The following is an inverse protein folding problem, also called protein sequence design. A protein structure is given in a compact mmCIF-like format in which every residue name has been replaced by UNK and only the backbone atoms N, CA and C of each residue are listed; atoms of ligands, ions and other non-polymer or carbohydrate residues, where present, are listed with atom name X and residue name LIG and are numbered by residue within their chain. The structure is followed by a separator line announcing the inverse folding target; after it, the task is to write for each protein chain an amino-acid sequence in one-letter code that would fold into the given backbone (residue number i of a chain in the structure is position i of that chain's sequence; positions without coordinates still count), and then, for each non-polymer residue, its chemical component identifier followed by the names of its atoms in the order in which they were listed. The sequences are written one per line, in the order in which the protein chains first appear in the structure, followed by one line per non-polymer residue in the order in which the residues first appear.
data_IF_575965555221
#
_entry.id   IF_575965555221
#
_cell.length_a   1.000
_cell.length_b   1.000
_cell.length_c   1.000
_cell.angle_alpha   90.00
_cell.angle_beta   90.00
_cell.angle_gamma   90.00
#
_symmetry.space_group_name_H-M   'P 1'
#
loop_
_entity.id
_entity.type
_entity.pdbx_description
1 polymer ?
#
# COMPACT_ATOMS: atom_id res chain seq x y z
N UNK A 1 12.35 13.96 -3.23
CA UNK A 1 12.38 12.79 -2.32
C UNK A 1 12.87 11.38 -3.23
N UNK A 2 14.53 11.22 -3.31
CA UNK A 2 15.10 10.65 -4.04
C UNK A 2 14.30 9.11 -3.72
N UNK A 3 13.88 8.35 -5.08
CA UNK A 3 13.51 7.01 -4.53
C UNK A 3 14.30 6.62 -4.85
N UNK A 4 14.48 5.77 -3.77
CA UNK A 4 15.99 5.07 -3.79
C UNK A 4 14.99 3.69 -4.85
N UNK A 5 16.29 3.69 -5.65
CA UNK A 5 15.73 2.27 -6.79
C UNK A 5 14.67 0.71 -5.89
N UNK A 6 14.34 0.18 -6.36
CA UNK A 6 13.58 -0.70 -5.78
C UNK A 6 14.44 -1.88 -5.75
N UNK A 7 15.28 -1.85 -6.56
CA UNK A 7 16.24 -2.53 -6.72
C UNK A 7 17.38 -3.05 -6.19
N UNK A 8 17.48 -1.57 -5.02
CA UNK A 8 18.85 -1.47 -4.29
C UNK A 8 19.08 -2.61 -3.43
N UNK A 9 20.05 -3.40 -4.16
CA UNK A 9 20.39 -4.71 -2.81
C UNK A 9 20.69 -5.87 -4.06
N UNK A 10 20.05 -5.76 -5.35
CA UNK A 10 19.85 -6.29 -6.15
C UNK A 10 21.52 -5.98 -7.52
N UNK A 11 22.80 -6.83 -7.15
CA UNK A 11 23.59 -6.75 -7.80
C UNK A 11 23.64 -7.87 -9.61
N UNK A 12 24.29 -7.43 -10.35
CA UNK A 12 24.91 -8.69 -11.30
C UNK A 12 26.22 -8.70 -11.05
N UNK A 13 26.88 -9.71 -11.24
CA UNK A 13 28.33 -10.10 -11.17
C UNK A 13 29.04 -9.18 -12.83
N UNK A 14 28.25 -9.80 -13.60
CA UNK A 14 28.90 -9.49 -15.25
C UNK A 14 28.28 -8.11 -15.16
N UNK A 15 27.76 -7.51 -14.64
CA UNK A 15 27.22 -6.00 -14.74
C UNK A 15 26.28 -5.98 -15.68
N UNK A 16 25.64 -6.71 -16.13
CA UNK A 16 23.92 -6.38 -16.86
C UNK A 16 23.40 -5.56 -15.79
N UNK A 17 22.68 -4.43 -16.84
CA UNK A 17 21.14 -3.65 -16.42
C UNK A 17 19.81 -4.63 -15.57
N UNK A 18 19.89 -4.45 -14.40
CA UNK A 18 18.61 -5.37 -14.00
C UNK A 18 17.40 -4.58 -14.08
N UNK A 19 16.33 -5.39 -14.21
CA UNK A 19 14.79 -4.72 -14.53
C UNK A 19 13.73 -5.71 -14.30
N UNK A 20 12.74 -4.80 -13.80
CA UNK A 20 11.32 -5.84 -12.87
C UNK A 20 10.45 -6.21 -14.34
N UNK A 21 10.01 -7.86 -14.19
CA UNK A 21 9.73 -8.18 -15.55
C UNK A 21 8.26 -8.66 -14.99
N UNK A 22 8.22 -8.86 -13.84
CA UNK A 22 7.04 -9.43 -12.80
C UNK A 22 6.78 -9.27 -11.73
N UNK A 23 5.10 -8.64 -11.28
CA UNK A 23 5.03 -8.85 -9.85
C UNK A 23 3.46 -9.07 -9.70
N UNK A 24 3.36 -9.46 -8.36
CA UNK A 24 1.85 -9.78 -8.11
C UNK A 24 1.50 -8.25 -7.13
N UNK A 25 -0.06 -8.71 -7.80
CA UNK A 25 -0.77 -7.71 -6.46
C UNK A 25 -0.48 -8.11 -5.05
N UNK A 26 -0.53 -7.17 -3.94
CA UNK A 26 -0.74 -7.16 -2.71
C UNK A 26 -1.89 -8.35 -2.27
N UNK A 27 -2.53 -8.98 -0.75
CA UNK A 27 -3.70 -9.24 -0.94
C UNK A 27 -4.66 -8.42 -0.42
N UNK A 28 -4.26 -7.04 0.27
CA UNK A 28 -5.34 -6.28 0.39
C UNK A 28 -5.28 -4.86 0.12
N UNK A 29 -4.53 -4.93 -1.12
CA UNK A 29 -4.30 -3.51 -2.20
C UNK A 29 -3.92 -3.57 -3.34
N UNK A 30 -4.43 -2.60 -4.07
CA UNK A 30 -3.31 -2.55 -5.47
C UNK A 30 -2.24 -2.29 -5.68
N UNK A 31 -1.15 -2.92 -6.58
CA UNK A 31 -0.20 -2.26 -6.93
C UNK A 31 0.14 -1.95 -8.39
N UNK A 32 0.92 -1.27 -8.47
CA UNK A 32 1.12 -0.59 -9.86
C UNK A 32 2.53 -0.25 -9.95
N UNK A 33 3.07 -0.24 -10.70
CA UNK A 33 5.00 -0.48 -11.24
C UNK A 33 4.95 1.04 -12.09
N UNK A 34 5.00 2.26 -11.70
CA UNK A 34 5.22 3.73 -12.34
C UNK A 34 7.53 3.20 -12.77
N UNK A 35 6.72 3.48 -13.93
CA UNK A 35 8.72 3.25 -14.59
C UNK A 35 8.84 4.78 -15.31
N UNK A 36 8.50 5.76 -14.93
CA UNK A 36 8.51 6.85 -15.47
C UNK A 36 8.71 7.54 -16.54
N UNK A 37 7.97 6.39 -17.51
CA UNK A 37 8.29 7.00 -18.84
C UNK A 37 9.55 6.64 -19.36
N UNK A 38 10.52 5.76 -18.78
CA UNK A 38 11.81 5.29 -18.97
C UNK A 38 11.69 3.62 -19.27
N UNK A 39 11.32 2.61 -19.78
CA UNK A 39 10.98 1.25 -19.85
C UNK A 39 12.96 1.09 -19.90
N UNK A 40 12.97 0.30 -18.66
CA UNK A 40 13.85 -0.76 -18.56
C UNK A 40 15.12 -0.23 -18.03
N UNK A 41 15.19 1.23 -17.77
CA UNK A 41 15.94 1.97 -16.76
C UNK A 41 15.39 1.78 -15.29
N UNK A 42 15.81 1.06 -14.54
CA UNK A 42 14.85 1.26 -12.78
C UNK A 42 15.43 2.21 -12.24
N UNK A 43 16.64 2.52 -12.05
CA UNK A 43 17.00 4.03 -11.41
C UNK A 43 15.96 4.70 -10.71
N UNK A 44 15.43 4.93 -11.55
CA UNK A 44 13.45 5.56 -11.09
C UNK A 44 12.73 4.93 -10.52
N UNK A 45 12.23 4.02 -11.26
CA UNK A 45 11.53 2.98 -10.64
C UNK A 45 10.77 2.96 -9.50
N UNK A 46 9.23 3.16 -9.23
CA UNK A 46 8.48 3.39 -8.25
C UNK A 46 7.30 2.02 -8.03
N UNK A 47 6.90 1.30 -7.01
CA UNK A 47 6.09 0.80 -7.00
C UNK A 47 4.80 1.76 -6.49
N UNK A 48 3.59 1.70 -6.82
CA UNK A 48 2.57 2.39 -5.87
C UNK A 48 1.38 1.07 -5.53
N UNK A 49 1.81 1.80 -3.87
CA UNK A 49 0.95 0.68 -3.40
C UNK A 49 -0.48 1.38 -2.65
N UNK A 50 -1.72 1.00 -2.97
CA UNK A 50 -3.33 1.88 -2.03
C UNK A 50 -3.82 0.18 -1.52
N UNK A 51 -3.66 0.40 -0.17
CA UNK A 51 -4.18 -0.59 0.79
C UNK A 51 -5.82 -0.19 0.56
N UNK A 52 -6.63 -1.57 0.46
CA UNK A 52 -8.00 -1.28 0.43
C UNK A 52 -8.54 -0.33 1.72
N UNK A 53 -9.88 0.16 1.62
CA UNK A 53 -10.09 1.07 2.46
C UNK A 53 -10.35 0.38 4.11
N UNK A 54 -10.10 0.81 4.87
CA UNK A 54 -10.15 0.46 6.34
C UNK A 54 -9.12 -1.23 6.63
N UNK A 55 -7.83 -0.92 6.15
CA UNK A 55 -7.06 -2.40 5.88
C UNK A 55 -5.74 -1.60 6.89
N UNK A 56 -5.22 -2.25 7.57
CA UNK A 56 -4.71 -1.28 8.73
C UNK A 56 -3.38 -2.74 9.65
N UNK A 57 -3.40 -3.84 8.70
CA UNK A 57 -2.67 -5.00 8.71
C UNK A 57 -1.27 -5.10 7.76
N UNK A 58 -0.51 -5.78 7.73
CA UNK A 58 0.83 -6.19 7.44
C UNK A 58 0.51 -6.90 6.18
N UNK A 59 0.94 -6.57 4.84
CA UNK A 59 0.93 -7.24 3.27
C UNK A 59 1.95 -7.14 2.87
N UNK A 60 2.20 -7.75 1.82
CA UNK A 60 3.03 -8.21 0.73
C UNK A 60 3.38 -8.34 -0.91
N UNK A 61 4.15 -8.26 -1.47
CA UNK A 61 3.64 -8.64 -2.61
C UNK A 61 5.18 -9.16 -3.41
N UNK A 62 5.37 -10.12 -3.93
CA UNK A 62 6.91 -10.48 -4.89
C UNK A 62 6.91 -9.69 -6.12
N UNK A 63 8.01 -9.70 -6.68
CA UNK A 63 8.67 -9.10 -7.79
C UNK A 63 9.89 -10.10 -8.21
N UNK A 64 9.54 -10.16 -9.70
CA UNK A 64 11.41 -10.77 -10.32
C UNK A 64 11.86 -9.57 -10.64
N UNK A 65 13.15 -10.01 -10.71
CA UNK A 65 14.31 -9.01 -11.07
C UNK A 65 15.02 -10.43 -12.12
N UNK A 66 15.68 -9.08 -13.25
CA UNK A 66 15.88 -10.37 -14.31
C UNK A 66 16.94 -9.50 -14.85
N UNK A 67 18.06 -9.93 -15.30
CA UNK A 67 19.63 -9.40 -16.23
C UNK A 67 19.08 -9.05 -17.53
N UNK A 68 18.13 -9.57 -17.89
CA UNK A 68 17.77 -9.53 -19.29
C UNK A 68 18.69 -10.52 -20.04
N UNK A 69 19.03 -11.27 -19.94
CA UNK A 69 19.95 -12.12 -20.17
C UNK A 69 19.95 -13.72 -19.88
N UNK A 70 18.98 -13.65 -19.36
CA UNK A 70 18.32 -15.32 -18.70
C UNK A 70 18.19 -15.56 -17.36
N UNK A 71 19.33 -14.60 -16.38
CA UNK A 71 19.30 -14.76 -15.12
C UNK A 71 18.08 -14.14 -14.56
N UNK A 72 17.20 -14.93 -13.40
CA UNK A 72 16.21 -14.13 -12.56
C UNK A 72 16.02 -14.05 -11.14
N UNK A 73 15.58 -13.68 -10.39
CA UNK A 73 15.51 -13.92 -9.16
C UNK A 73 14.51 -13.31 -8.33
N UNK A 74 13.59 -14.04 -7.48
CA UNK A 74 12.45 -13.07 -6.94
C UNK A 74 12.73 -12.32 -5.73
N UNK A 75 11.71 -11.26 -5.72
CA UNK A 75 12.01 -10.38 -4.34
C UNK A 75 11.13 -10.45 -3.71
N UNK A 76 10.92 -10.09 -2.40
CA UNK A 76 9.82 -9.71 -1.53
C UNK A 76 9.26 -8.64 -0.74
N UNK A 77 8.54 -7.86 -1.02
CA UNK A 77 8.37 -6.66 -0.16
C UNK A 77 7.46 -6.81 0.74
N UNK A 78 7.86 -6.42 2.29
CA UNK A 78 6.92 -6.32 3.01
C UNK A 78 6.35 -4.81 3.79
N UNK A 79 4.89 -4.65 3.79
CA UNK A 79 4.27 -3.31 3.34
C UNK A 79 3.80 -3.49 5.26
N UNK A 80 3.48 -2.45 6.15
CA UNK A 80 3.02 -2.39 7.17
C UNK A 80 2.24 -1.27 7.17
N UNK A 81 0.63 -1.50 7.27
CA UNK A 81 0.09 -0.36 6.76
C UNK A 81 -0.65 0.23 8.59
N UNK A 82 -0.11 1.22 8.52
CA UNK A 82 -1.05 1.94 9.63
C UNK A 82 -2.67 2.14 9.38
N UNK A 83 -3.00 1.92 11.12
CA UNK A 83 -4.69 2.57 11.44
C UNK A 83 -4.60 4.43 11.41
N UNK A 84 -5.47 4.62 10.50
CA UNK A 84 -5.69 6.36 10.81
C UNK A 84 -6.76 6.49 11.44
N UNK A 85 -6.77 7.65 12.47
CA UNK A 85 -8.11 7.66 13.58
C UNK A 85 -8.79 8.15 12.86
N UNK A 86 -10.59 7.39 12.90
CA UNK A 86 -11.34 7.78 11.93
C UNK A 86 -12.55 8.75 13.06
N UNK A 87 -12.94 9.68 12.64
CA UNK A 87 -14.08 10.54 13.35
C UNK A 87 -15.33 9.88 14.14
N UNK A 88 -15.34 10.40 15.06
CA UNK A 88 -16.60 9.27 16.02
C UNK A 88 -17.83 9.67 14.61
N UNK A 89 -18.62 8.43 14.23
CA UNK A 89 -19.82 8.46 13.73
C UNK A 89 -21.25 9.37 14.70
N UNK A 90 -22.22 9.18 14.49
CA UNK A 90 -23.59 9.33 15.03
C UNK A 90 -24.42 7.74 14.38
N UNK A 91 -24.16 6.63 15.15
CA UNK A 91 -24.41 5.23 14.86
C UNK A 91 -26.25 5.51 14.73
N UNK A 92 -26.83 6.00 16.05
CA UNK A 92 -27.98 5.98 16.13
C UNK A 92 -28.08 7.23 17.30
N UNK A 93 -28.94 7.53 16.71
CA UNK A 93 -29.16 9.41 17.24
C UNK A 93 -30.03 9.18 18.38
N UNK A 94 -30.17 10.18 19.37
CA UNK A 94 -31.45 10.00 20.29
C UNK A 94 -32.12 10.62 20.10
N UNK A 95 -33.59 9.67 20.76
CA UNK A 95 -34.91 10.10 20.01
C UNK A 95 -35.32 11.35 20.41
N UNK A 96 -36.02 12.34 19.70
CA UNK A 96 -37.02 13.62 20.13
C UNK A 96 -37.48 13.10 21.23
N UNK A 97 -37.17 13.62 22.21
CA UNK A 97 -38.12 13.63 23.63
C UNK A 97 -39.11 14.50 23.64
N UNK A 98 -40.33 14.27 23.88
CA UNK A 98 -41.46 15.43 24.46
C UNK A 98 -41.63 15.39 26.28
N UNK A 99 -41.78 16.43 26.82
CA UNK A 99 -42.38 15.98 28.17
C UNK A 99 -43.20 17.41 28.43
N UNK A 100 -44.08 17.10 29.91
CA UNK A 100 -44.71 18.40 30.10
C UNK A 100 -44.02 19.66 31.02
N UNK A 101 -44.68 20.42 31.09
CA UNK A 101 -44.40 21.44 32.15
C UNK A 101 -44.30 20.86 33.25
N UNK A 102 -42.92 21.93 34.17
CA UNK A 102 -42.99 20.97 35.59
C UNK A 102 -42.31 19.75 35.65
N UNK A 103 -42.04 18.88 34.49
CA UNK A 103 -41.79 17.56 35.02
C UNK A 103 -40.20 17.11 35.02
N UNK A 104 -39.42 16.76 35.38
CA UNK A 104 -38.02 16.39 35.59
C UNK A 104 -38.13 14.97 34.48
N UNK A 105 -37.31 14.81 33.32
CA UNK A 105 -36.81 13.88 32.33
C UNK A 105 -35.27 13.66 32.66
N UNK A 106 -35.08 12.31 31.92
CA UNK A 106 -33.36 12.01 32.10
C UNK A 106 -33.70 11.49 30.45
N UNK A 107 -32.64 11.27 30.09
CA UNK A 107 -32.05 10.40 28.99
C UNK A 107 -30.81 9.79 28.97
N UNK A 108 -30.46 8.78 27.93
CA UNK A 108 -29.30 7.95 28.27
C UNK A 108 -28.80 7.51 26.85
#
# INVERSE_FOLDING_TARGET
MLASSILRGYTDVEGDRLSITNFTNASNGTLTLNDNGTPGVTDDDYFIYTPNANYNSTDSFIFTVSDGNGGSIDGTFNINVKSVNDAPIVANAIADITTTENSVFSFT
#
